data_IF_789207293905
#
_entry.id   IF_789207293905
#
_cell.length_a   1.000
_cell.length_b   1.000
_cell.length_c   1.000
_cell.angle_alpha   90.00
_cell.angle_beta   90.00
_cell.angle_gamma   90.00
#
_symmetry.space_group_name_H-M   'P 1'
#
loop_
_entity.id
_entity.type
_entity.pdbx_description
1 polymer ?
#
# COMPACT_ATOMS: atom_id res chain seq x y z
N UNK A 1 8.68 -1.13 -8.14
CA UNK A 1 9.85 -1.24 -7.30
C UNK A 1 11.38 -0.29 -7.77
N UNK A 2 11.32 0.19 -8.76
CA UNK A 2 12.72 0.59 -9.34
C UNK A 2 12.92 2.65 -8.37
N UNK A 3 11.87 2.56 -7.52
CA UNK A 3 11.89 3.77 -6.60
C UNK A 3 12.22 3.52 -5.65
N UNK A 4 12.86 3.70 -4.73
CA UNK A 4 13.46 3.62 -3.62
C UNK A 4 13.21 4.21 -2.67
N UNK A 5 11.60 3.84 -2.29
CA UNK A 5 10.94 4.64 -1.52
C UNK A 5 10.85 3.76 -0.14
N UNK A 6 12.11 3.59 0.66
CA UNK A 6 12.23 3.43 2.01
C UNK A 6 11.50 4.32 3.14
N UNK A 7 11.40 3.60 3.88
CA UNK A 7 10.06 4.24 5.15
C UNK A 7 11.03 5.34 5.95
N UNK A 8 9.97 6.63 5.65
CA UNK A 8 8.80 6.95 5.42
C UNK A 8 8.75 7.65 3.74
N UNK A 9 9.82 7.39 3.29
CA UNK A 9 9.87 7.83 2.20
C UNK A 9 9.36 7.74 0.82
N UNK A 10 8.36 8.24 0.18
CA UNK A 10 7.62 7.64 -1.32
C UNK A 10 8.02 7.67 -2.36
N UNK A 11 9.40 8.41 -2.57
CA UNK A 11 10.12 8.84 -3.91
C UNK A 11 9.14 8.72 -5.23
N UNK A 12 8.19 9.21 -5.11
CA UNK A 12 6.94 9.49 -5.96
C UNK A 12 6.28 8.09 -6.36
N UNK A 13 5.95 7.17 -5.17
CA UNK A 13 5.57 5.89 -5.91
C UNK A 13 3.79 6.29 -6.11
N UNK A 14 3.54 6.84 -5.25
CA UNK A 14 2.46 7.48 -5.04
C UNK A 14 1.68 8.14 -6.38
N UNK A 15 2.81 8.79 -6.99
CA UNK A 15 2.36 10.32 -8.33
C UNK A 15 2.33 8.48 -9.60
N UNK A 16 2.93 7.87 -9.62
CA UNK A 16 2.50 6.68 -10.70
C UNK A 16 1.32 6.20 -10.56
N UNK A 17 0.88 5.66 -9.35
CA UNK A 17 -0.31 5.18 -8.92
C UNK A 17 -1.60 6.28 -9.12
N UNK A 18 -1.31 7.87 -8.76
CA UNK A 18 -2.33 9.16 -8.52
C UNK A 18 -2.45 9.06 -10.46
N UNK A 19 -1.98 9.40 -11.18
CA UNK A 19 -1.35 9.28 -12.47
C UNK A 19 -2.58 8.54 -12.74
N UNK A 20 -2.48 7.33 -13.02
CA UNK A 20 -3.33 6.43 -13.93
C UNK A 20 -4.66 5.98 -12.91
N UNK A 21 -4.96 6.44 -11.75
CA UNK A 21 -5.74 5.98 -11.48
C UNK A 21 -6.62 7.84 -11.58
N UNK A 22 -6.22 8.69 -11.60
CA UNK A 22 -6.60 10.09 -12.17
C UNK A 22 -7.18 9.89 -13.98
N UNK A 23 -6.43 9.25 -14.76
CA UNK A 23 -6.70 8.80 -16.35
C UNK A 23 -8.21 8.05 -16.48
N UNK A 24 -8.62 7.60 -15.21
CA UNK A 24 -9.38 6.82 -15.42
C UNK A 24 -10.73 6.96 -14.74
N UNK A 25 -10.54 8.26 -14.04
CA UNK A 25 -11.96 9.44 -13.37
C UNK A 25 -12.01 9.00 -11.84
N UNK A 26 -10.83 8.41 -11.53
CA UNK A 26 -10.58 8.67 -9.72
C UNK A 26 -10.51 10.12 -9.51
N UNK A 27 -11.55 10.62 -8.47
CA UNK A 27 -10.79 11.82 -7.56
C UNK A 27 -9.98 11.67 -6.18
N UNK A 28 -9.06 12.71 -6.64
CA UNK A 28 -7.97 12.19 -5.65
C UNK A 28 -7.62 13.37 -4.43
N UNK A 29 -7.70 13.14 -3.52
CA UNK A 29 -6.98 13.43 -2.38
C UNK A 29 -5.21 13.57 -1.90
N UNK A 30 -4.62 14.14 -2.13
CA UNK A 30 -3.27 14.02 -1.51
C UNK A 30 -3.47 14.59 0.21
N UNK A 31 -3.26 13.31 0.97
CA UNK A 31 -3.04 14.05 2.32
C UNK A 31 -1.57 13.54 3.14
N UNK A 32 -1.12 14.89 3.49
CA UNK A 32 0.45 14.81 4.33
C UNK A 32 0.05 14.70 5.70
N UNK A 33 0.57 14.12 5.98
CA UNK A 33 0.75 14.01 7.80
C UNK A 33 2.18 14.08 8.44
N UNK A 34 2.62 15.39 8.84
CA UNK A 34 4.12 14.87 9.11
C UNK A 34 4.92 14.93 7.86
N UNK A 35 5.81 14.20 8.05
CA UNK A 35 7.14 13.29 6.85
C UNK A 35 6.48 12.35 5.84
N UNK A 36 4.58 11.83 5.96
CA UNK A 36 4.41 10.37 5.67
C UNK A 36 3.06 11.18 4.33
N UNK A 37 3.74 11.12 3.25
CA UNK A 37 2.72 10.88 2.19
C UNK A 37 1.64 9.97 2.06
N UNK A 38 0.23 10.23 2.30
CA UNK A 38 -0.94 9.87 2.10
C UNK A 38 -1.91 9.69 1.32
N UNK A 39 -2.37 9.20 -0.10
CA UNK A 39 -3.70 9.37 -0.25
C UNK A 39 -4.73 8.82 -0.70
N UNK A 40 -6.20 9.39 -0.79
CA UNK A 40 -7.55 9.07 -0.53
C UNK A 40 -7.75 9.29 -2.26
N UNK A 41 -8.37 8.00 -3.22
CA UNK A 41 -8.73 8.37 -4.47
C UNK A 41 -10.27 7.62 -4.25
N UNK A 42 -11.22 8.05 -4.99
CA UNK A 42 -12.60 7.44 -4.83
C UNK A 42 -13.06 7.48 -6.78
N UNK A 43 -13.74 6.31 -6.88
CA UNK A 43 -14.50 6.38 -8.43
C UNK A 43 -15.67 6.18 -7.83
N UNK A 44 -16.88 7.27 -8.55
CA UNK A 44 -18.26 6.35 -8.14
C UNK A 44 -18.68 7.72 -7.47
N UNK A 45 -20.12 7.91 -7.73
CA UNK A 45 -20.69 9.05 -6.37
C UNK A 45 -21.31 8.62 -5.48
N UNK A 46 -22.14 7.73 -5.56
CA UNK A 46 -23.49 6.94 -4.13
C UNK A 46 -22.86 5.64 -4.36
N UNK A 47 -23.08 5.21 -2.76
CA UNK A 47 -23.43 3.67 -2.56
C UNK A 47 -22.04 3.30 -1.70
N UNK A 48 -21.84 1.82 -1.27
CA UNK A 48 -21.43 1.19 -0.59
C UNK A 48 -19.85 1.02 -1.43
N UNK A 49 -18.70 1.27 -0.81
CA UNK A 49 -17.68 1.56 -0.75
C UNK A 49 -16.48 0.61 -0.59
N UNK A 50 -16.02 -0.21 -1.76
CA UNK A 50 -15.25 -0.98 -1.62
C UNK A 50 -13.59 -0.31 -1.53
N UNK A 51 -12.54 -0.58 -0.54
CA UNK A 51 -11.42 0.02 -0.25
C UNK A 51 -9.95 -0.81 -0.58
N UNK A 52 -9.64 -0.49 -1.64
CA UNK A 52 -8.06 -1.22 -1.72
C UNK A 52 -7.02 -0.20 -0.97
N UNK A 53 -6.60 -1.18 0.26
CA UNK A 53 -5.88 -0.01 1.21
C UNK A 53 -4.06 -1.00 0.73
N UNK A 54 -3.22 -0.22 1.16
CA UNK A 54 -1.96 -0.68 1.47
C UNK A 54 -0.85 0.27 1.40
N UNK A 55 0.59 0.10 1.08
CA UNK A 55 1.58 1.07 1.24
C UNK A 55 2.30 1.42 0.28
N UNK A 56 3.41 2.16 0.20
CA UNK A 56 4.44 2.37 -1.08
C UNK A 56 5.92 2.69 -0.43
N UNK A 57 6.11 2.59 0.86
CA UNK A 57 6.89 2.37 1.51
C UNK A 57 7.33 0.69 1.32
N UNK A 58 9.07 1.10 1.75
CA UNK A 58 9.67 -0.49 2.05
C UNK A 58 10.12 -0.45 2.84
N UNK A 59 11.11 -1.73 3.67
CA UNK A 59 11.77 -2.23 5.03
C UNK A 59 13.52 -1.64 3.88
N UNK A 60 14.20 -1.36 5.21
CA UNK A 60 15.56 -1.00 4.67
C UNK A 60 16.23 -2.36 3.89
N UNK A 61 17.08 -2.25 2.72
CA UNK A 61 17.23 -3.48 2.13
C UNK A 61 18.07 -4.39 2.86
N UNK A 62 18.75 -4.13 4.12
CA UNK A 62 19.96 -4.70 4.47
C UNK A 62 21.15 -4.52 3.73
N UNK A 63 22.50 -5.02 3.90
CA UNK A 63 23.68 -4.67 3.46
C UNK A 63 23.34 -5.51 1.53
N UNK A 64 23.09 -4.46 0.53
CA UNK A 64 23.32 -4.64 -0.70
C UNK A 64 23.80 -5.92 -1.57
N UNK A 65 25.03 -5.98 -0.70
CA UNK A 65 25.68 -7.35 -1.35
C UNK A 65 25.28 -8.42 -1.45
N UNK A 66 24.37 -8.67 -0.04
CA UNK A 66 23.97 -9.87 -0.50
C UNK A 66 22.59 -10.11 -1.02
N UNK A 67 22.09 -9.43 -2.17
CA UNK A 67 21.25 -9.67 -2.76
C UNK A 67 22.06 -10.05 -4.51
N UNK A 68 21.21 -11.05 -4.94
CA UNK A 68 21.73 -11.36 -6.44
C UNK A 68 21.77 -10.32 -7.65
N UNK A 69 20.74 -9.97 -7.12
CA UNK A 69 20.02 -8.79 -7.84
C UNK A 69 19.77 -7.55 -7.40
N UNK A 70 20.11 -6.43 -8.07
CA UNK A 70 20.31 -5.07 -7.20
C UNK A 70 18.42 -4.70 -6.38
N UNK A 71 18.61 -4.51 -5.22
CA UNK A 71 17.16 -4.55 -4.36
C UNK A 71 15.98 -3.58 -5.32
N UNK A 72 16.50 -2.72 -6.12
CA UNK A 72 15.76 -1.61 -6.89
C UNK A 72 15.92 -1.59 -8.27
N UNK A 73 16.55 -3.05 -8.82
CA UNK A 73 16.79 -2.88 -10.02
C UNK A 73 15.33 -3.28 -11.40
N UNK A 74 14.37 -3.90 -10.13
CA UNK A 74 13.07 -4.73 -10.69
C UNK A 74 13.81 -5.45 -11.86
N UNK A 75 14.81 -6.28 -11.39
CA UNK A 75 14.87 -7.70 -12.74
C UNK A 75 13.95 -8.47 -12.59
N UNK A 76 13.81 -9.04 -13.97
CA UNK A 76 12.80 -10.27 -13.98
C UNK A 76 13.56 -11.35 -13.96
N UNK A 77 13.72 -12.46 -13.06
CA UNK A 77 14.89 -14.02 -13.43
C UNK A 77 13.60 -14.70 -12.96
N UNK A 78 14.04 -15.88 -14.21
CA UNK A 78 13.01 -16.86 -14.71
C UNK A 78 11.52 -16.66 -14.40
N UNK A 79 10.97 -15.33 -14.56
CA UNK A 79 9.26 -15.01 -14.94
C UNK A 79 9.20 -13.99 -13.55
N UNK A 80 9.62 -14.00 -13.06
CA UNK A 80 9.75 -13.75 -11.19
C UNK A 80 10.65 -12.11 -11.42
N UNK A 81 9.52 -11.57 -10.77
CA UNK A 81 10.05 -10.02 -10.25
C UNK A 81 10.95 -10.17 -9.44
N UNK A 82 12.20 -9.68 -9.43
CA UNK A 82 12.69 -9.52 -8.03
C UNK A 82 13.21 -8.47 -7.58
N UNK A 83 13.20 -7.88 -5.97
CA UNK A 83 13.51 -6.73 -5.90
C UNK A 83 12.81 -6.35 -4.36
N UNK A 84 13.04 -5.22 -3.64
CA UNK A 84 12.67 -5.14 -2.67
C UNK A 84 11.64 -4.23 -2.65
N UNK A 85 10.23 -4.62 -1.86
CA UNK A 85 8.96 -4.16 -2.06
C UNK A 85 7.90 -4.75 -3.26
N UNK A 86 8.86 -6.18 -4.00
CA UNK A 86 8.06 -6.83 -5.00
C UNK A 86 6.50 -7.45 -4.56
N UNK A 87 7.32 -8.05 -3.74
CA UNK A 87 5.78 -9.43 -2.35
C UNK A 87 4.96 -8.21 -1.74
N UNK A 88 5.97 -7.15 -0.79
CA UNK A 88 4.97 -6.56 0.39
C UNK A 88 5.58 -5.09 -0.39
N UNK A 89 4.32 -4.19 -0.97
CA UNK A 89 3.32 -4.83 -1.43
C UNK A 89 3.33 -4.15 -2.54
N UNK A 90 4.49 -3.77 -3.49
CA UNK A 90 4.33 -3.37 -4.79
C UNK A 90 3.61 -3.70 -5.84
N UNK A 91 3.91 -4.92 -5.88
CA UNK A 91 3.33 -6.11 -6.50
C UNK A 91 1.64 -5.97 -6.62
N UNK A 92 1.25 -5.94 -5.54
CA UNK A 92 -0.14 -6.40 -5.11
C UNK A 92 -1.03 -4.58 -5.56
N UNK A 93 -0.72 -3.62 -5.17
CA UNK A 93 -0.87 -2.63 -5.33
C UNK A 93 -0.67 -2.22 -7.22
N UNK A 94 0.16 -2.83 -8.11
CA UNK A 94 0.19 -2.67 -9.41
C UNK A 94 -1.27 -3.44 -10.04
N UNK A 95 -1.22 -4.33 -9.28
CA UNK A 95 -2.40 -5.69 -9.72
C UNK A 95 -3.61 -5.09 -9.12
N UNK A 96 -4.19 -4.00 -8.35
CA UNK A 96 -5.18 -3.36 -7.84
C UNK A 96 -5.61 -2.25 -8.83
N UNK A 97 -4.24 -1.07 -9.75
CA UNK A 97 -4.69 -0.44 -10.59
C UNK A 97 -5.07 -1.07 -11.36
N UNK A 98 -4.60 -1.79 -12.30
CA UNK A 98 -4.55 -2.94 -13.14
C UNK A 98 -6.15 -3.19 -13.16
N UNK A 99 -6.66 -3.83 -12.44
CA UNK A 99 -7.78 -4.49 -11.67
C UNK A 99 -8.77 -3.63 -12.30
N UNK A 100 -8.58 -2.18 -11.68
CA UNK A 100 -9.49 -1.10 -11.56
C UNK A 100 -9.90 -0.50 -13.36
N UNK A 101 -8.44 -0.15 -13.71
CA UNK A 101 -8.54 0.03 -15.15
C UNK A 101 -9.60 -0.86 -16.15
N UNK A 102 -9.06 -1.84 -15.96
CA UNK A 102 -9.89 -2.96 -16.45
C UNK A 102 -11.24 -2.90 -16.57
N UNK A 103 -11.97 -2.70 -14.81
CA UNK A 103 -12.73 -2.85 -14.14
C UNK A 103 -13.96 -1.98 -15.26
N UNK A 104 -13.22 -0.38 -14.94
CA UNK A 104 -13.67 0.53 -15.49
C UNK A 104 -14.11 1.09 -16.34
N UNK A 105 -12.88 0.27 -17.20
CA UNK A 105 -12.99 0.31 -19.19
C UNK A 105 -14.55 -0.49 -19.53
N UNK A 106 -14.75 -1.27 -18.34
CA UNK A 106 -15.83 -2.24 -18.57
C UNK A 106 -17.15 -1.91 -18.26
N UNK A 107 -17.24 -1.08 -17.45
CA UNK A 107 -18.33 -0.86 -16.30
C UNK A 107 -17.83 0.73 -15.75
N UNK A 108 -18.13 1.60 -16.66
CA UNK A 108 -17.86 3.08 -16.49
C UNK A 108 -18.74 3.65 -15.38
N UNK A 109 -19.81 2.81 -15.19
CA UNK A 109 -21.13 3.78 -14.79
C UNK A 109 -21.70 2.62 -13.54
N UNK A 110 -20.88 1.31 -12.75
CA UNK A 110 -20.84 0.65 -11.65
C UNK A 110 -21.80 1.43 -10.78
N UNK A 111 -22.10 0.89 -10.39
CA UNK A 111 -22.96 1.05 -8.64
C UNK A 111 -21.69 0.78 -7.80
N UNK A 112 -22.33 2.11 -6.51
CA UNK A 112 -21.08 1.87 -5.42
C UNK A 112 -20.08 2.62 -6.18
N UNK A 113 -18.71 2.78 -4.95
CA UNK A 113 -17.84 3.14 -4.98
C UNK A 113 -16.75 2.36 -4.86
N UNK A 114 -15.25 2.67 -5.77
CA UNK A 114 -13.88 2.22 -5.58
C UNK A 114 -12.91 2.72 -4.89
N UNK A 115 -12.37 2.81 -4.06
CA UNK A 115 -11.45 3.23 -2.83
C UNK A 115 -9.97 3.04 -3.15
N UNK A 116 -8.81 3.74 -3.02
CA UNK A 116 -7.73 3.41 -3.11
C UNK A 116 -7.42 4.38 -1.20
N UNK A 117 -6.74 4.13 -0.74
CA UNK A 117 -6.49 4.26 0.73
C UNK A 117 -4.77 4.25 0.83
N UNK A 118 -4.02 5.05 0.37
CA UNK A 118 -2.66 4.62 0.43
C UNK A 118 -1.54 5.08 1.23
N UNK A 119 -0.38 4.81 2.01
CA UNK A 119 -0.05 5.36 2.74
C UNK A 119 1.75 5.41 2.16
N UNK A 120 2.87 6.18 2.77
CA UNK A 120 4.27 5.40 2.52
C UNK A 120 4.88 5.21 4.52
N UNK A 121 4.47 5.13 5.21
CA UNK A 121 4.59 4.68 6.59
C UNK A 121 3.72 3.37 7.10
N UNK A 122 3.90 2.42 6.78
CA UNK A 122 3.16 1.06 6.81
C UNK A 122 4.11 0.29 7.55
N UNK A 123 5.53 0.51 7.45
CA UNK A 123 7.01 -0.70 7.76
C UNK A 123 8.12 -0.13 8.50
N UNK A 124 7.73 1.55 9.42
CA UNK A 124 7.71 2.31 9.53
C UNK A 124 7.00 2.27 11.41
N UNK A 125 7.16 3.75 11.75
CA UNK A 125 6.22 4.29 13.12
C UNK A 125 4.83 4.05 13.11
N UNK A 126 4.37 3.99 11.71
CA UNK A 126 2.89 3.93 11.67
C UNK A 126 2.35 4.58 12.36
N UNK A 127 2.35 5.93 12.55
CA UNK A 127 1.56 6.91 13.58
C UNK A 127 1.10 8.02 12.39
N UNK A 128 1.43 8.27 11.64
CA UNK A 128 0.78 9.28 10.71
C UNK A 128 0.41 9.07 8.98
N UNK A 129 0.39 7.56 9.04
CA UNK A 129 0.20 7.07 7.89
C UNK A 129 -1.81 6.72 7.97
N UNK A 130 -1.88 5.26 7.61
CA UNK A 130 -3.31 4.67 7.62
C UNK A 130 -4.42 5.28 8.69
N UNK A 131 -3.60 5.41 10.06
CA UNK A 131 -4.63 5.98 11.17
C UNK A 131 -5.18 6.98 10.97
N UNK A 132 -4.20 8.22 10.54
CA UNK A 132 -4.65 9.54 10.42
C UNK A 132 -5.59 9.72 9.33
N UNK A 133 -5.54 8.95 7.66
CA UNK A 133 -6.61 8.97 6.64
C UNK A 133 -7.75 8.34 7.79
N UNK A 134 -8.06 7.26 8.20
CA UNK A 134 -9.11 6.56 8.74
C UNK A 134 -9.83 7.52 9.42
N UNK A 135 -9.23 8.27 10.94
CA UNK A 135 -9.82 9.28 11.57
C UNK A 135 -10.53 10.39 10.50
N UNK A 136 -9.74 11.15 9.65
CA UNK A 136 -10.09 11.94 8.58
C UNK A 136 -11.68 11.21 7.91
N UNK A 137 -11.29 9.98 7.81
CA UNK A 137 -12.81 9.47 7.25
C UNK A 137 -13.65 9.18 7.69
N UNK A 138 -13.79 8.98 8.91
CA UNK A 138 -14.35 8.99 10.00
C UNK A 138 -15.37 9.93 10.35
N UNK A 139 -14.27 11.15 10.51
CA UNK A 139 -15.31 12.52 10.94
C UNK A 139 -15.60 12.65 9.88
N UNK A 140 -15.39 12.71 8.43
CA UNK A 140 -16.30 12.98 7.35
C UNK A 140 -17.74 12.01 6.93
N UNK A 141 -17.56 11.11 7.72
CA UNK A 141 -18.72 10.13 7.62
C UNK A 141 -18.15 9.25 6.13
N UNK A 142 -17.03 9.03 5.73
CA UNK A 142 -16.54 8.30 4.87
C UNK A 142 -15.93 7.19 4.65
N UNK A 143 -16.15 6.59 5.82
CA UNK A 143 -15.59 5.00 6.16
C UNK A 143 -16.19 4.29 5.17
N UNK A 144 -15.25 3.44 4.33
CA UNK A 144 -15.35 2.08 3.56
C UNK A 144 -16.15 1.08 4.40
N UNK A 145 -17.40 0.70 3.64
CA UNK A 145 -17.90 -0.56 4.41
C UNK A 145 -17.47 -1.99 4.10
N UNK A 146 -15.93 -2.20 3.13
CA UNK A 146 -15.37 -3.07 2.79
C UNK A 146 -13.53 -2.81 2.51
N UNK A 147 -12.86 -3.65 3.07
CA UNK A 147 -11.42 -3.17 2.53
C UNK A 147 -10.70 -4.45 2.53
N UNK A 148 -10.11 -4.44 1.50
CA UNK A 148 -8.88 -5.29 0.66
C UNK A 148 -7.59 -4.82 0.69
N UNK A 149 -6.60 -5.80 1.82
CA UNK A 149 -5.55 -5.25 1.65
C UNK A 149 -4.35 -5.94 1.04
N UNK A 150 -3.68 -5.92 -0.15
CA UNK A 150 -2.99 -6.97 -0.76
C UNK A 150 -1.33 -7.30 -0.10
N UNK A 151 -1.99 -7.33 1.02
CA UNK A 151 -0.19 -8.12 2.04
C UNK A 151 -0.14 -9.36 1.60
N UNK A 152 1.20 -10.15 1.56
CA UNK A 152 1.12 -11.06 0.91
C UNK A 152 1.13 -12.56 1.96
N UNK A 153 0.44 -13.01 1.31
CA UNK A 153 -0.59 -13.73 2.29
C UNK A 153 -0.52 -15.53 1.26
N UNK A 154 -0.29 -15.32 0.39
CA UNK A 154 -0.18 -16.87 -0.41
C UNK A 154 1.16 -17.62 0.19
N UNK A 155 0.67 -18.78 0.02
CA UNK A 155 1.71 -19.73 0.35
C UNK A 155 2.17 -20.61 -0.96
N UNK A 156 1.54 -21.06 -1.61
CA UNK A 156 1.78 -21.81 -2.71
C UNK A 156 1.60 -21.41 -4.04
N UNK A 157 0.06 -20.72 -3.81
CA UNK A 157 -0.41 -20.51 -5.33
C UNK A 157 -0.98 -18.84 -4.91
N UNK A 158 -1.06 -18.28 -5.78
CA UNK A 158 -1.32 -16.83 -5.27
C UNK A 158 -2.99 -16.90 -5.42
N UNK A 159 -3.43 -16.24 -4.19
CA UNK A 159 -4.90 -16.45 -3.22
C UNK A 159 -5.53 -17.48 -3.39
N UNK A 160 -4.57 -18.45 -2.87
CA UNK A 160 -5.01 -19.94 -2.20
C UNK A 160 -4.64 -19.93 -0.34
N UNK A 161 -4.24 -18.53 0.00
CA UNK A 161 -4.74 -17.85 1.35
C UNK A 161 -4.99 -16.56 1.40
N UNK A 162 -6.47 -16.67 1.95
CA UNK A 162 -6.97 -15.20 2.51
C UNK A 162 -7.24 -14.86 3.86
N UNK A 163 -6.28 -14.02 4.78
CA UNK A 163 -6.41 -12.91 6.04
C UNK A 163 -7.50 -12.72 5.95
N UNK A 164 -8.37 -13.35 7.28
CA UNK A 164 -9.71 -12.68 7.92
C UNK A 164 -9.70 -11.51 9.12
N UNK A 165 -8.82 -11.41 9.66
CA UNK A 165 -8.19 -10.67 10.78
C UNK A 165 -6.55 -10.88 11.01
N UNK A 166 -6.02 -9.90 11.73
CA UNK A 166 -4.83 -10.26 12.18
C UNK A 166 -4.60 -10.39 13.67
N UNK A 167 -3.23 -10.35 14.16
CA UNK A 167 -2.52 -10.85 15.38
C UNK A 167 -2.02 -9.60 15.64
N UNK A 168 -2.10 -9.41 17.10
CA UNK A 168 -1.07 -7.69 17.19
C UNK A 168 0.32 -8.15 17.61
N UNK A 169 1.23 -7.48 17.65
CA UNK A 169 2.24 -7.10 18.03
C UNK A 169 2.80 -6.87 19.47
N UNK A 170 3.47 -7.22 20.43
CA UNK A 170 4.04 -6.49 21.28
C UNK A 170 5.65 -6.25 21.40
N UNK A 171 6.15 -5.56 21.50
CA UNK A 171 7.73 -4.85 21.35
C UNK A 171 7.93 -4.47 23.01
N UNK A 172 8.90 -5.35 23.50
CA UNK A 172 9.45 -4.61 24.79
C UNK A 172 11.14 -4.31 24.65
N UNK A 173 12.00 -3.11 25.26
CA UNK A 173 13.10 -2.75 25.61
C UNK A 173 13.46 -3.25 26.60
N UNK A 174 14.33 -3.75 27.21
CA UNK A 174 14.88 -4.35 28.23
C UNK A 174 16.34 -3.83 28.86
N UNK A 175 16.87 -3.07 29.56
CA UNK A 175 18.05 -2.36 29.60
C UNK A 175 18.31 -2.97 31.37
N UNK A 176 19.41 -3.62 30.99
CA UNK A 176 19.78 -3.86 32.54
C UNK A 176 21.07 -3.27 33.04
N UNK A 177 21.03 -2.24 33.70
CA UNK A 177 22.08 -1.23 34.40
C UNK A 177 22.67 -2.24 35.57
N UNK A 178 24.80 -2.49 35.58
CA UNK A 178 25.46 -3.32 36.41
C UNK A 178 25.88 -2.14 36.60
N UNK A 179 26.38 -2.30 38.23
CA UNK A 179 27.15 -1.16 38.82
C UNK A 179 28.16 -2.39 39.33
N UNK A 180 29.76 -1.19 39.06
CA UNK A 180 30.67 -2.16 39.55
C UNK A 180 31.53 -1.91 41.02
#
# INVERSE_FOLDING_TARGET
IRRRSVTPDDCGCQDVMIERLSAIGFKIERLRFGDVDNFWAVHGDTGPTLCFAGHTDVVPTGPEQNWQQAPFDASIVNGHIVGRGAADMKGSLAAMVVACERFVAINPNHSGRIAFLITSDEEGIAIDGTIKVINLLKERNELPEWCLIGEPSSTAKCGDVVKNGRRGSLGCTLTVKGQQ
#
